data_IF_327190509862
#
_entry.id   IF_327190509862
#
_cell.length_a   1.000
_cell.length_b   1.000
_cell.length_c   1.000
_cell.angle_alpha   90.00
_cell.angle_beta   90.00
_cell.angle_gamma   90.00
#
_symmetry.space_group_name_H-M   'P 1'
#
loop_
_entity.id
_entity.type
_entity.pdbx_description
1 polymer ?
#
# COMPACT_ATOMS: atom_id res chain seq x y z
N UNK A 1 -25.82 7.20 21.91
CA UNK A 1 -25.74 7.98 21.79
C UNK A 1 -24.29 8.75 21.07
N UNK A 2 -24.64 9.25 19.58
CA UNK A 2 -23.90 10.47 18.65
C UNK A 2 -23.62 11.48 19.95
N UNK A 3 -22.16 12.00 20.28
CA UNK A 3 -21.85 13.03 20.90
C UNK A 3 -22.26 14.11 20.49
N UNK A 4 -23.39 15.66 20.67
CA UNK A 4 -23.48 16.46 19.96
C UNK A 4 -22.15 17.09 19.58
N UNK A 5 -22.57 17.73 17.88
CA UNK A 5 -21.51 18.14 17.75
C UNK A 5 -20.18 18.95 18.21
N UNK A 6 -19.30 19.39 18.65
CA UNK A 6 -19.06 20.12 19.21
C UNK A 6 -18.54 21.82 18.79
N UNK A 7 -18.36 22.62 19.15
CA UNK A 7 -18.72 24.02 18.31
C UNK A 7 -18.05 24.06 17.11
N UNK A 8 -19.19 24.78 15.66
CA UNK A 8 -18.52 24.92 14.67
C UNK A 8 -16.78 25.44 14.53
N UNK A 9 -16.39 25.01 13.82
CA UNK A 9 -15.44 25.95 13.02
C UNK A 9 -15.66 26.95 12.55
N UNK A 10 -15.23 28.22 13.11
CA UNK A 10 -14.76 29.51 12.56
C UNK A 10 -14.86 29.54 11.06
N UNK A 11 -14.08 29.24 10.31
CA UNK A 11 -13.88 29.03 9.31
C UNK A 11 -13.61 27.75 8.90
N UNK A 12 -14.75 27.27 8.31
CA UNK A 12 -15.24 25.77 7.55
C UNK A 12 -14.61 25.06 6.58
N UNK A 13 -14.83 26.35 5.30
CA UNK A 13 -14.16 26.43 4.42
C UNK A 13 -12.35 26.43 3.67
N UNK A 14 -11.80 26.59 4.91
CA UNK A 14 -10.62 26.29 4.91
C UNK A 14 -10.40 24.58 4.64
N UNK A 15 -9.20 24.35 3.71
CA UNK A 15 -8.82 22.94 3.54
C UNK A 15 -8.34 22.29 4.98
N UNK A 16 -7.93 22.80 5.79
CA UNK A 16 -7.96 22.38 7.19
C UNK A 16 -9.20 21.83 7.98
N UNK A 17 -10.36 22.97 7.40
CA UNK A 17 -11.04 22.43 8.27
C UNK A 17 -12.24 21.26 7.49
N UNK A 18 -11.81 21.18 6.41
CA UNK A 18 -12.77 19.74 5.24
C UNK A 18 -12.02 19.12 6.12
N UNK A 19 -10.24 18.74 6.25
CA UNK A 19 -9.93 17.71 6.82
C UNK A 19 -9.85 17.19 8.04
N UNK A 20 -10.49 18.24 9.30
CA UNK A 20 -10.83 18.02 10.48
C UNK A 20 -12.41 17.50 10.84
N UNK A 21 -13.42 18.16 9.91
CA UNK A 21 -14.28 17.51 9.63
C UNK A 21 -14.76 16.37 9.08
N UNK A 22 -13.98 16.15 8.41
CA UNK A 22 -13.79 14.49 7.21
C UNK A 22 -14.23 13.49 8.73
N UNK A 23 -15.44 12.94 8.42
CA UNK A 23 -15.78 11.38 9.42
C UNK A 23 -14.68 10.33 9.00
N UNK A 24 -13.75 10.24 9.20
CA UNK A 24 -12.80 9.34 9.38
C UNK A 24 -12.98 7.47 9.70
N UNK A 25 -13.51 8.11 11.20
CA UNK A 25 -14.34 6.88 11.77
C UNK A 25 -15.22 6.22 10.94
N UNK A 26 -16.10 7.09 10.20
CA UNK A 26 -17.45 6.84 9.57
C UNK A 26 -16.70 5.71 8.89
N UNK A 27 -15.86 6.31 7.74
CA UNK A 27 -15.20 5.24 6.48
C UNK A 27 -14.46 3.75 7.22
N UNK A 28 -13.40 4.09 8.25
CA UNK A 28 -12.30 2.98 9.08
C UNK A 28 -13.43 2.06 9.34
N UNK A 29 -14.40 2.61 9.69
CA UNK A 29 -15.56 1.36 10.07
C UNK A 29 -16.47 1.13 9.21
N UNK A 30 -16.70 1.11 8.48
CA UNK A 30 -17.96 0.96 7.13
C UNK A 30 -16.89 0.76 5.98
N UNK A 31 -15.92 1.00 5.53
CA UNK A 31 -15.18 0.63 4.04
C UNK A 31 -14.46 -0.90 4.03
N UNK A 32 -15.63 -1.75 4.08
CA UNK A 32 -15.19 -3.36 3.16
C UNK A 32 -13.82 -3.65 2.69
N UNK A 33 -13.07 -2.64 2.12
CA UNK A 33 -11.95 -2.83 1.22
C UNK A 33 -10.83 -3.46 2.90
N UNK A 34 -10.78 -2.57 3.99
CA UNK A 34 -9.78 -3.09 5.07
C UNK A 34 -10.23 -4.63 4.92
N UNK A 35 -11.01 -5.15 4.96
CA UNK A 35 -11.55 -6.66 5.32
C UNK A 35 -11.01 -7.55 3.97
N UNK A 36 -11.50 -7.25 3.26
CA UNK A 36 -10.81 -7.89 1.52
C UNK A 36 -9.53 -7.45 1.57
N UNK A 37 -8.72 -6.61 1.90
CA UNK A 37 -7.53 -6.19 1.62
C UNK A 37 -6.43 -7.04 2.57
N UNK A 38 -7.05 -7.20 3.56
CA UNK A 38 -6.09 -8.04 4.54
C UNK A 38 -6.45 -9.29 3.94
N UNK A 39 -7.87 -9.95 3.58
CA UNK A 39 -7.95 -11.15 3.21
C UNK A 39 -7.17 -11.64 2.11
N UNK A 40 -6.99 -10.58 0.63
CA UNK A 40 -6.51 -10.73 -0.60
C UNK A 40 -5.01 -10.81 -0.28
N UNK A 41 -4.34 -10.08 0.95
CA UNK A 41 -3.15 -9.61 0.94
C UNK A 41 -2.67 -11.26 1.42
N UNK A 42 -3.26 -11.67 2.34
CA UNK A 42 -2.89 -13.39 3.10
C UNK A 42 -3.19 -14.51 2.41
N UNK A 43 -4.10 -14.38 0.80
CA UNK A 43 -4.49 -15.63 0.25
C UNK A 43 -3.30 -15.43 -0.98
N UNK A 44 -2.84 -13.88 -1.26
CA UNK A 44 -1.52 -14.11 -2.22
C UNK A 44 -0.37 -14.41 -1.80
N UNK A 45 -0.53 -14.22 -0.44
CA UNK A 45 1.16 -14.02 0.00
C UNK A 45 1.39 -14.95 -0.52
N UNK A 46 1.29 -16.63 -0.39
CA UNK A 46 1.78 -17.69 -0.89
C UNK A 46 2.47 -17.88 -2.16
N UNK A 47 1.40 -17.29 -3.16
CA UNK A 47 1.77 -16.99 -4.77
C UNK A 47 2.91 -16.23 -4.68
N UNK A 48 2.91 -15.16 -3.95
CA UNK A 48 4.22 -14.12 -3.72
C UNK A 48 5.73 -14.47 -3.31
N UNK A 49 5.21 -15.86 -2.28
CA UNK A 49 6.36 -16.06 -1.58
C UNK A 49 7.07 -17.27 -2.89
N UNK A 50 6.61 -18.02 -3.62
CA UNK A 50 6.56 -18.66 -4.12
C UNK A 50 7.68 -18.05 -5.44
N UNK A 51 6.85 -16.94 -5.85
CA UNK A 51 7.96 -15.71 -7.25
C UNK A 51 9.12 -15.24 -6.74
N UNK A 52 8.61 -14.70 -5.05
CA UNK A 52 10.09 -14.39 -4.84
C UNK A 52 11.34 -15.10 -4.54
N UNK A 53 10.55 -16.94 -4.43
CA UNK A 53 11.59 -17.28 -4.01
C UNK A 53 12.40 -17.98 -5.31
N UNK A 54 11.94 -18.10 -6.19
CA UNK A 54 12.19 -18.12 -7.95
C UNK A 54 12.69 -16.77 -8.41
N UNK A 55 12.42 -15.76 -7.95
CA UNK A 55 13.52 -14.80 -8.40
C UNK A 55 14.74 -14.74 -7.86
N UNK A 56 14.40 -14.84 -6.70
CA UNK A 56 16.51 -14.78 -5.27
C UNK A 56 16.82 -16.09 -5.83
N UNK A 57 16.23 -17.71 -6.88
CA UNK A 57 17.35 -18.35 -6.78
C UNK A 57 18.91 -17.94 -7.22
N UNK A 58 19.60 -18.88 -7.05
CA UNK A 58 21.25 -18.78 -7.24
C UNK A 58 21.45 -18.37 -8.32
N UNK A 59 20.50 -19.52 -9.54
CA UNK A 59 20.86 -19.16 -10.56
C UNK A 59 20.07 -18.11 -11.44
N UNK A 60 19.24 -17.56 -10.89
CA UNK A 60 18.70 -16.68 -11.97
C UNK A 60 19.62 -15.11 -11.32
N UNK A 61 19.77 -15.16 -10.43
CA UNK A 61 20.64 -14.14 -9.49
C UNK A 61 22.21 -14.17 -10.40
N UNK A 62 22.96 -15.14 -10.38
CA UNK A 62 23.58 -15.29 -11.10
C UNK A 62 23.60 -14.95 -12.58
N UNK A 63 22.53 -15.36 -13.32
CA UNK A 63 21.29 -14.79 -14.70
C UNK A 63 22.11 -13.52 -14.92
N UNK A 64 21.18 -12.99 -13.80
CA UNK A 64 20.95 -11.43 -13.70
C UNK A 64 22.33 -10.95 -13.74
N UNK A 65 23.14 -11.52 -12.87
CA UNK A 65 24.73 -10.46 -12.58
C UNK A 65 25.21 -10.65 -13.76
N UNK A 66 25.26 -11.54 -14.45
CA UNK A 66 25.99 -11.35 -15.88
C UNK A 66 25.49 -10.86 -17.31
N UNK A 67 24.43 -10.56 -17.08
CA UNK A 67 23.40 -10.04 -17.93
C UNK A 67 23.55 -8.44 -17.45
N UNK A 68 23.56 -8.19 -16.33
CA UNK A 68 24.10 -6.97 -16.19
C UNK A 68 25.69 -6.56 -16.54
N UNK A 69 26.30 -7.65 -16.55
CA UNK A 69 27.78 -7.37 -16.51
C UNK A 69 27.80 -6.77 -17.99
N UNK A 70 26.93 -7.65 -19.05
CA UNK A 70 27.18 -7.00 -20.56
C UNK A 70 26.59 -6.45 -20.80
N UNK A 71 25.43 -6.08 -20.36
CA UNK A 71 24.90 -4.19 -20.53
C UNK A 71 25.78 -3.48 -20.58
N UNK A 72 26.31 -3.34 -19.34
CA UNK A 72 27.62 -2.56 -18.54
C UNK A 72 28.58 -2.35 -19.56
N UNK A 73 28.90 -3.51 -19.92
CA UNK A 73 30.32 -3.60 -21.18
C UNK A 73 30.04 -3.25 -21.99
N UNK A 74 28.89 -3.68 -23.01
CA UNK A 74 27.93 -2.71 -23.81
C UNK A 74 27.65 -1.13 -24.27
N UNK A 75 27.82 -0.69 -22.81
CA UNK A 75 27.49 0.70 -22.73
C UNK A 75 28.79 1.46 -22.17
N UNK A 76 30.00 0.87 -21.90
CA UNK A 76 31.20 1.42 -21.98
C UNK A 76 31.88 1.67 -23.42
#
# INVERSE_FOLDING_TARGET
>A
MSDAPGRPMKFPYTFSAKIAQFPYKFYLQNLWLWRYWAAAIVISSPLFYKIHKMSNSPENVSKWAEIRRKEAAEHH
#
